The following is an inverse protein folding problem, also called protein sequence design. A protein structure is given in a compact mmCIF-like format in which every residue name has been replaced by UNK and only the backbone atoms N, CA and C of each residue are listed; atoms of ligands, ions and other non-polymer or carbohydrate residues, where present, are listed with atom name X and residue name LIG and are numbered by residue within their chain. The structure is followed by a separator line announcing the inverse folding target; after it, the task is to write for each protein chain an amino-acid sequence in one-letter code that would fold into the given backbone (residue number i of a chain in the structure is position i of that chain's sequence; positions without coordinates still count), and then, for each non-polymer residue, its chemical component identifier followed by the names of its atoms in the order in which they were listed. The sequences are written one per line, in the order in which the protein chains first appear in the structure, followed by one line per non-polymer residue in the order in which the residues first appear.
data_IF_573735976999
#
_entry.id   IF_573735976999
#
_cell.length_a   1.000
_cell.length_b   1.000
_cell.length_c   1.000
_cell.angle_alpha   90.00
_cell.angle_beta   90.00
_cell.angle_gamma   90.00
#
_symmetry.space_group_name_H-M   'P 1'
#
loop_
_entity.id
_entity.type
_entity.pdbx_description
1 polymer ?
#
# COMPACT_ATOMS: atom_id res chain seq x y z
N UNK A 1 -34.80 -21.92 25.79
CA UNK A 1 -34.75 -22.72 24.35
C UNK A 1 -35.49 -22.28 23.35
N UNK A 2 -35.26 -20.87 22.81
CA UNK A 2 -36.05 -20.50 21.39
C UNK A 2 -35.04 -21.37 20.53
N UNK A 3 -35.99 -22.51 19.53
CA UNK A 3 -36.01 -23.06 18.94
C UNK A 3 -35.67 -21.87 17.39
N UNK A 4 -34.96 -21.68 17.05
CA UNK A 4 -34.61 -21.33 15.67
C UNK A 4 -35.31 -21.45 14.62
N UNK A 5 -36.40 -20.47 14.19
CA UNK A 5 -37.13 -20.87 12.64
C UNK A 5 -36.09 -21.42 11.78
N UNK A 6 -35.78 -22.08 11.05
CA UNK A 6 -34.96 -21.97 9.90
C UNK A 6 -35.10 -21.56 8.45
N UNK A 7 -34.92 -20.41 8.61
CA UNK A 7 -34.97 -19.43 7.77
C UNK A 7 -33.51 -19.17 7.26
N UNK A 8 -33.47 -19.04 6.07
CA UNK A 8 -32.11 -18.99 5.23
C UNK A 8 -31.46 -17.52 5.44
N UNK A 9 -30.37 -17.95 6.19
CA UNK A 9 -29.73 -16.27 6.53
C UNK A 9 -29.44 -15.23 5.26
N UNK A 10 -29.50 -14.31 5.10
CA UNK A 10 -28.88 -13.40 4.24
C UNK A 10 -27.46 -13.23 4.18
N UNK A 11 -27.45 -13.81 2.74
CA UNK A 11 -25.48 -13.52 2.46
C UNK A 11 -24.90 -12.07 2.15
N UNK A 12 -23.57 -12.26 3.06
CA UNK A 12 -22.90 -11.02 2.54
C UNK A 12 -21.43 -11.37 1.81
N UNK A 13 -21.66 -10.66 0.66
CA UNK A 13 -20.25 -11.19 -0.31
C UNK A 13 -19.48 -9.53 0.43
N UNK A 14 -17.82 -9.75 0.87
CA UNK A 14 -17.46 -8.65 0.97
C UNK A 14 -16.50 -9.41 -0.18
N UNK A 15 -16.04 -7.55 -1.11
CA UNK A 15 -15.20 -7.87 -1.75
C UNK A 15 -13.53 -7.20 -1.38
N UNK A 16 -12.50 -7.74 -1.22
CA UNK A 16 -11.31 -7.07 -0.54
C UNK A 16 -11.38 -7.50 0.50
N UNK A 17 -9.96 -7.85 1.26
CA UNK A 17 -9.58 -8.43 2.41
C UNK A 17 -8.74 -7.21 2.91
N UNK A 18 -8.31 -6.02 2.48
CA UNK A 18 -7.67 -4.92 2.91
C UNK A 18 -8.44 -4.45 4.02
N UNK A 19 -8.47 -3.56 4.79
CA UNK A 19 -8.90 -2.42 6.09
C UNK A 19 -9.57 -2.47 6.29
N UNK A 20 -10.63 -2.36 4.54
CA UNK A 20 -12.10 -2.06 5.11
C UNK A 20 -12.54 -3.29 5.08
N UNK A 21 -12.40 -4.33 4.25
CA UNK A 21 -13.18 -5.59 3.87
C UNK A 21 -13.08 -6.65 4.90
N UNK A 22 -11.84 -6.58 6.05
CA UNK A 22 -11.63 -7.29 7.16
C UNK A 22 -12.35 -7.02 8.12
N UNK A 23 -11.97 -5.89 8.08
CA UNK A 23 -13.15 -4.98 9.74
C UNK A 23 -14.64 -5.28 9.41
N UNK A 24 -15.58 -5.01 7.96
CA UNK A 24 -16.93 -5.27 7.64
C UNK A 24 -16.66 -6.66 8.18
N UNK A 25 -16.06 -7.90 7.88
CA UNK A 25 -16.16 -9.33 7.45
C UNK A 25 -15.98 -9.57 9.31
N UNK A 26 -15.20 -9.00 9.64
CA UNK A 26 -14.95 -9.26 11.67
C UNK A 26 -16.28 -8.74 11.99
N UNK A 27 -16.75 -7.31 11.79
CA UNK A 27 -17.70 -7.26 12.23
C UNK A 27 -18.98 -7.89 12.41
N UNK A 28 -19.21 -8.43 11.35
CA UNK A 28 -20.55 -9.27 11.21
C UNK A 28 -20.31 -10.84 11.41
N UNK A 29 -19.74 -10.45 12.50
CA UNK A 29 -19.13 -12.29 12.92
C UNK A 29 -19.89 -12.85 13.82
N UNK A 30 -20.83 -12.12 14.30
CA UNK A 30 -21.77 -12.56 15.63
C UNK A 30 -23.36 -12.13 14.92
N UNK A 31 -23.27 -11.35 13.39
CA UNK A 31 -24.74 -11.35 13.06
C UNK A 31 -25.29 -12.98 12.33
N UNK A 32 -26.86 -12.52 12.37
CA UNK A 32 -27.45 -14.12 11.93
C UNK A 32 -27.05 -14.17 10.16
N UNK A 33 -26.04 -13.96 10.24
CA UNK A 33 -25.33 -13.61 8.21
C UNK A 33 -24.52 -14.80 7.84
N UNK A 34 -24.34 -15.39 6.81
CA UNK A 34 -23.63 -15.84 6.38
C UNK A 34 -22.81 -15.24 4.82
N UNK A 35 -21.20 -15.39 5.20
CA UNK A 35 -20.61 -14.13 5.05
C UNK A 35 -19.28 -15.02 3.94
N UNK A 36 -19.31 -14.13 2.59
CA UNK A 36 -18.12 -14.51 2.02
C UNK A 36 -17.32 -14.11 1.62
N UNK A 37 -16.10 -13.64 1.71
CA UNK A 37 -14.85 -12.28 1.51
C UNK A 37 -13.71 -13.50 0.44
N UNK A 38 -13.51 -11.94 -1.16
CA UNK A 38 -13.37 -12.41 -1.97
C UNK A 38 -12.18 -11.73 -1.82
N UNK A 39 -11.32 -12.35 -1.96
CA UNK A 39 -9.62 -11.49 -3.01
C UNK A 39 -8.74 -11.83 -3.75
N UNK A 40 -8.21 -11.25 -4.28
CA UNK A 40 -7.35 -12.14 -5.81
C UNK A 40 -5.90 -12.36 -5.12
N UNK A 41 -5.54 -11.81 -3.69
CA UNK A 41 -4.97 -12.14 -2.39
C UNK A 41 -5.32 -13.47 -1.53
N UNK A 42 -4.54 -14.31 -1.01
CA UNK A 42 -4.87 -14.98 0.43
C UNK A 42 -4.61 -14.29 1.43
N UNK A 43 -3.62 -13.22 1.27
CA UNK A 43 -3.35 -12.77 2.56
C UNK A 43 -3.60 -10.79 2.80
N UNK A 44 -3.83 -10.57 3.86
CA UNK A 44 -4.01 -8.94 4.32
C UNK A 44 -2.81 -9.00 4.19
N UNK A 45 -2.68 -6.85 4.17
CA UNK A 45 -1.29 -6.61 4.07
C UNK A 45 -1.54 -5.19 5.27
N UNK A 46 -0.46 -5.41 5.65
CA UNK A 46 -0.69 -3.66 6.84
C UNK A 46 0.10 -2.51 6.06
N UNK A 47 -0.25 -2.41 5.02
CA UNK A 47 0.32 -1.61 4.29
C UNK A 47 1.48 -0.25 4.63
N UNK A 48 0.73 0.60 6.27
CA UNK A 48 1.98 1.33 6.34
C UNK A 48 3.38 1.06 6.81
N UNK A 49 3.49 -0.21 6.71
CA UNK A 49 4.93 -0.68 6.51
C UNK A 49 5.36 -1.44 5.58
N UNK A 50 4.39 -0.93 4.38
CA UNK A 50 5.04 -1.47 3.26
C UNK A 50 6.77 -1.45 2.91
N UNK A 51 6.77 0.26 2.88
CA UNK A 51 8.28 0.56 2.85
C UNK A 51 9.03 -0.14 2.86
N UNK A 52 9.00 -0.36 4.70
CA UNK A 52 9.75 -1.38 5.14
C UNK A 52 10.45 -2.68 4.59
N UNK A 53 9.27 -3.41 3.79
CA UNK A 53 9.59 -4.22 3.08
C UNK A 53 10.25 -3.94 1.82
N UNK A 54 10.01 -2.57 1.12
CA UNK A 54 10.64 -2.66 0.27
C UNK A 54 11.89 -2.13 0.51
N UNK A 55 12.65 -1.47 1.64
CA UNK A 55 14.04 -1.23 1.61
C UNK A 55 14.81 -2.34 2.60
N UNK A 56 14.04 -3.38 2.60
CA UNK A 56 14.63 -4.67 3.60
C UNK A 56 14.84 -4.50 4.94
N UNK A 57 14.22 -3.73 5.15
CA UNK A 57 13.95 -3.76 6.97
C UNK A 57 13.07 -4.96 7.58
N UNK A 58 12.02 -5.20 7.02
CA UNK A 58 11.09 -5.93 7.03
C UNK A 58 10.96 -7.32 6.61
N UNK A 59 10.76 -8.25 6.50
CA UNK A 59 9.63 -9.69 5.48
C UNK A 59 8.80 -9.16 5.00
N UNK A 60 8.31 -9.45 4.34
CA UNK A 60 6.80 -9.69 3.80
C UNK A 60 5.75 -10.41 4.71
N UNK A 61 6.29 -11.59 5.16
CA UNK A 61 5.48 -12.46 6.46
C UNK A 61 5.55 -11.74 7.25
N UNK A 62 6.14 -10.32 7.41
CA UNK A 62 6.08 -9.59 9.47
C UNK A 62 4.95 -8.97 8.96
N UNK A 63 4.43 -8.32 7.88
CA UNK A 63 3.27 -7.33 7.65
C UNK A 63 2.40 -7.98 6.71
N UNK A 64 2.05 -9.10 6.48
CA UNK A 64 1.26 -9.72 5.81
C UNK A 64 0.32 -11.00 7.07
N UNK A 65 -0.66 -11.37 6.82
CA UNK A 65 -1.35 -12.26 7.19
C UNK A 65 -2.71 -13.20 6.20
N UNK A 66 -2.37 -14.51 6.57
CA UNK A 66 -3.87 -15.20 5.46
C UNK A 66 -4.93 -14.54 5.87
N UNK A 67 -5.58 -14.83 5.23
CA UNK A 67 -7.43 -13.86 5.42
C UNK A 67 -7.60 -15.16 5.98
N UNK A 68 -7.50 -16.04 5.91
CA UNK A 68 -8.47 -17.67 6.69
C UNK A 68 -7.81 -17.14 7.83
N UNK A 69 -6.72 -16.89 8.11
CA UNK A 69 -6.26 -17.37 9.55
C UNK A 69 -6.86 -16.22 10.47
N UNK A 70 -7.10 -14.76 9.97
CA UNK A 70 -7.73 -13.46 10.59
C UNK A 70 -9.59 -13.67 11.09
N UNK A 71 -9.98 -14.59 9.89
CA UNK A 71 -11.06 -14.46 10.18
C UNK A 71 -11.52 -16.59 10.28
N UNK A 72 -10.79 -17.45 10.95
CA UNK A 72 -10.60 -18.10 11.44
C UNK A 72 -11.66 -18.61 12.84
N UNK A 73 -11.84 -18.12 13.28
CA UNK A 73 -12.77 -18.05 14.85
C UNK A 73 -14.73 -18.13 14.36
N UNK A 74 -14.75 -17.24 13.30
CA UNK A 74 -16.05 -16.94 12.32
C UNK A 74 -16.33 -18.21 11.79
N UNK A 75 -16.85 -19.25 11.97
CA UNK A 75 -17.62 -20.66 11.33
C UNK A 75 -18.54 -19.96 10.16
N UNK A 76 -19.32 -19.32 10.32
CA UNK A 76 -20.39 -18.89 9.02
C UNK A 76 -19.14 -17.66 7.97
N UNK A 77 -18.14 -17.61 8.16
CA UNK A 77 -17.00 -16.66 7.41
C UNK A 77 -16.40 -17.67 5.81
N UNK A 78 -16.90 -17.93 5.06
CA UNK A 78 -15.95 -18.47 4.16
C UNK A 78 -14.91 -17.24 3.75
N UNK A 79 -13.81 -18.11 2.83
CA UNK A 79 -12.93 -17.00 2.35
C UNK A 79 -12.71 -17.74 0.74
N UNK A 80 -12.83 -17.05 -0.12
CA UNK A 80 -12.61 -17.26 -1.67
C UNK A 80 -10.95 -16.61 -2.00
N UNK A 81 -10.07 -17.31 -2.71
CA UNK A 81 -8.94 -16.66 -2.96
C UNK A 81 -9.42 -16.75 -4.79
N UNK A 82 -10.03 -15.34 -5.23
CA UNK A 82 -10.44 -15.38 -6.81
C UNK A 82 -10.71 -13.72 -7.28
N UNK A 83 -10.99 -13.24 -8.38
CA UNK A 83 -10.83 -11.78 -8.70
C UNK A 83 -12.88 -11.79 -9.35
N UNK A 84 -12.76 -10.81 -8.61
CA UNK A 84 -14.09 -10.21 -9.49
C UNK A 84 -13.79 -9.45 -10.60
N UNK A 85 -14.65 -9.83 -11.95
CA UNK A 85 -14.74 -9.58 -12.68
C UNK A 85 -16.02 -9.16 -13.76
N UNK A 86 -17.00 -8.63 -12.70
CA UNK A 86 -18.48 -8.34 -13.23
C UNK A 86 -19.44 -8.32 -11.53
N UNK A 87 -19.89 -7.30 -11.65
CA UNK A 87 -21.01 -7.15 -10.75
C UNK A 87 -22.25 -6.95 -11.21
N UNK A 88 -23.27 -7.15 -10.83
CA UNK A 88 -24.34 -7.28 -11.86
C UNK A 88 -25.87 -6.70 -10.13
N UNK A 89 -25.59 -5.27 -10.21
CA UNK A 89 -26.24 -5.28 -8.70
C UNK A 89 -27.86 -5.09 -8.96
N UNK A 90 -28.57 -5.60 -10.07
CA UNK A 90 -29.90 -5.32 -10.19
C UNK A 90 -30.32 -6.63 -10.06
N UNK A 91 -29.51 -8.00 -10.45
CA UNK A 91 -29.39 -9.11 -10.27
C UNK A 91 -28.76 -9.65 -8.91
N UNK A 92 -28.46 -8.77 -8.17
CA UNK A 92 -27.41 -8.67 -6.97
C UNK A 92 -26.47 -9.82 -7.09
N UNK A 93 -25.97 -10.25 -7.67
CA UNK A 93 -24.56 -11.01 -8.62
C UNK A 93 -23.54 -10.57 -8.56
N UNK A 94 -22.26 -11.43 -8.09
CA UNK A 94 -21.29 -11.26 -8.70
C UNK A 94 -20.71 -11.84 -9.63
N UNK A 95 -19.72 -11.77 -10.27
CA UNK A 95 -19.36 -12.91 -11.31
C UNK A 95 -17.67 -13.04 -10.93
N UNK A 96 -17.00 -14.09 -10.77
CA UNK A 96 -15.69 -14.71 -10.65
C UNK A 96 -15.06 -14.83 -11.80
N UNK A 97 -13.51 -15.01 -12.19
CA UNK A 97 -12.76 -15.09 -12.96
C UNK A 97 -12.73 -16.48 -13.20
N UNK A 98 -13.00 -17.45 -12.14
CA UNK A 98 -13.02 -18.67 -13.08
C UNK A 98 -14.58 -19.23 -13.16
N UNK A 99 -15.31 -18.04 -13.58
CA UNK A 99 -16.81 -18.22 -13.60
C UNK A 99 -17.32 -18.41 -12.91
N UNK A 100 -17.55 -18.84 -11.42
CA UNK A 100 -18.35 -19.02 -10.56
C UNK A 100 -18.87 -17.82 -10.09
N UNK A 101 -20.53 -17.64 -10.57
CA UNK A 101 -21.20 -16.67 -9.63
C UNK A 101 -21.84 -16.83 -8.38
N UNK A 102 -22.27 -15.62 -7.63
CA UNK A 102 -22.35 -16.17 -6.25
C UNK A 102 -23.48 -14.73 -6.06
N UNK A 103 -24.59 -14.81 -5.10
CA UNK A 103 -25.36 -14.21 -5.47
C UNK A 103 -25.35 -13.60 -3.61
N UNK A 104 -26.08 -12.07 -3.67
CA UNK A 104 -25.51 -11.33 -2.57
C UNK A 104 -26.87 -10.76 -1.90
N UNK A 105 -27.39 -10.38 -0.84
CA UNK A 105 -28.41 -9.93 0.11
C UNK A 105 -27.98 -8.54 0.76
N UNK A 106 -26.26 -8.72 0.67
CA UNK A 106 -25.78 -7.15 0.77
C UNK A 106 -24.06 -7.17 0.62
N UNK A 107 -23.72 -6.21 -0.34
CA UNK A 107 -22.69 -6.64 -0.88
C UNK A 107 -21.61 -5.08 -0.15
N UNK A 108 -20.19 -5.66 0.36
CA UNK A 108 -19.29 -5.10 0.41
C UNK A 108 -18.08 -4.42 -0.26
N UNK A 109 -18.21 -3.23 -0.99
CA UNK A 109 -17.26 -3.40 -1.53
C UNK A 109 -15.76 -2.60 -1.27
N UNK A 110 -15.07 -3.28 -0.52
CA UNK A 110 -13.91 -3.00 -0.28
C UNK A 110 -12.55 -2.79 -0.90
N UNK A 111 -12.45 -2.92 -2.12
CA UNK A 111 -11.69 -3.34 -3.06
C UNK A 111 -10.28 -1.86 -3.15
N UNK A 112 -10.55 -0.54 -2.44
CA UNK A 112 -8.86 -0.15 -2.49
C UNK A 112 -8.69 0.66 -3.18
N UNK A 113 -7.50 1.44 -3.54
CA UNK A 113 -7.25 2.01 -4.54
C UNK A 113 -5.94 1.14 -5.30
N UNK A 114 -5.37 1.53 -6.74
CA UNK A 114 -4.14 1.40 -7.19
C UNK A 114 -3.31 2.82 -7.44
N UNK A 115 -2.72 2.66 -8.35
CA UNK A 115 -1.27 3.86 -8.95
C UNK A 115 -2.14 4.33 -9.93
N UNK A 116 -1.84 5.79 -10.03
CA UNK A 116 -2.32 6.39 -11.07
C UNK A 116 -0.96 6.95 -11.47
N UNK A 117 -0.73 6.77 -13.01
CA UNK A 117 0.22 7.34 -13.78
C UNK A 117 -0.18 8.46 -14.66
N UNK A 118 -1.35 9.50 -14.56
CA UNK A 118 -2.21 10.70 -14.62
C UNK A 118 -2.31 9.86 -16.65
N UNK A 119 -2.50 8.78 -16.77
CA UNK A 119 -2.35 8.80 -18.11
C UNK A 119 -1.50 8.38 -18.92
N UNK A 120 -0.26 8.04 -18.06
CA UNK A 120 1.45 7.07 -18.53
C UNK A 120 1.47 5.94 -18.35
N UNK A 121 0.60 5.44 -18.60
CA UNK A 121 0.38 3.83 -17.85
C UNK A 121 1.67 3.32 -18.39
N UNK A 122 2.01 3.43 -19.26
CA UNK A 122 3.85 3.00 -19.54
C UNK A 122 5.18 2.75 -18.68
N UNK A 123 5.11 4.70 -17.81
CA UNK A 123 6.04 4.54 -16.93
C UNK A 123 5.61 3.46 -15.73
N UNK A 124 4.34 2.39 -15.19
CA UNK A 124 4.43 1.75 -14.46
C UNK A 124 5.64 0.99 -14.15
N UNK A 125 6.41 0.29 -15.61
CA UNK A 125 7.59 -0.61 -15.87
C UNK A 125 8.75 0.17 -15.66
N UNK A 126 9.34 1.69 -15.66
CA UNK A 126 10.11 1.87 -15.29
C UNK A 126 10.30 2.61 -14.05
N UNK A 127 8.84 2.86 -13.40
CA UNK A 127 8.94 3.79 -11.95
C UNK A 127 7.79 2.74 -10.89
N UNK A 128 7.92 1.50 -10.39
CA UNK A 128 7.14 0.95 -9.40
C UNK A 128 6.53 1.71 -8.54
N UNK A 129 5.26 2.02 -8.35
CA UNK A 129 4.63 2.59 -6.66
C UNK A 129 4.94 1.53 -5.88
N UNK A 130 4.31 1.82 -4.77
CA UNK A 130 4.11 1.20 -3.61
C UNK A 130 2.89 0.70 -3.03
N UNK A 131 1.98 -0.24 -3.19
CA UNK A 131 0.44 -0.30 -2.59
C UNK A 131 0.61 -1.76 -2.18
N UNK A 132 1.64 -2.78 -3.10
CA UNK A 132 1.47 -4.30 -2.94
C UNK A 132 2.77 -5.14 -2.23
N UNK A 133 2.71 -5.95 -2.09
CA UNK A 133 3.79 -7.31 -1.53
C UNK A 133 4.85 -6.90 -2.60
N UNK A 134 3.87 -7.34 -3.95
CA UNK A 134 4.74 -7.22 -4.77
C UNK A 134 5.85 -6.27 -5.34
N UNK A 135 4.87 -4.87 -5.29
CA UNK A 135 5.70 -3.57 -5.46
C UNK A 135 7.06 -3.30 -4.56
N UNK A 136 6.01 -4.03 -3.52
CA UNK A 136 7.60 -3.62 -2.29
C UNK A 136 9.13 -4.60 -2.42
N UNK A 137 8.38 -5.74 -2.92
CA UNK A 137 9.47 -6.60 -3.77
C UNK A 137 10.49 -6.50 -4.25
N UNK A 138 9.42 -5.60 -5.39
CA UNK A 138 10.16 -5.11 -7.02
C UNK A 138 11.06 -4.01 -6.67
N UNK A 139 10.61 -2.82 -5.72
CA UNK A 139 11.14 -1.74 -5.59
C UNK A 139 12.93 -2.44 -4.70
N UNK A 140 12.69 -3.33 -3.79
CA UNK A 140 13.77 -3.93 -3.29
C UNK A 140 14.88 -4.21 -4.22
N UNK A 141 14.06 -5.29 -5.15
CA UNK A 141 14.92 -5.61 -5.73
C UNK A 141 16.06 -4.44 -6.43
N UNK A 142 15.03 -3.78 -7.11
CA UNK A 142 15.76 -2.39 -7.60
C UNK A 142 17.39 -1.78 -6.97
N UNK A 143 16.40 -1.34 -6.13
CA UNK A 143 17.09 -0.90 -5.45
C UNK A 143 18.51 -1.36 -4.70
N UNK A 144 18.60 -2.45 -3.98
CA UNK A 144 19.42 -3.27 -4.09
C UNK A 144 20.41 -4.08 -5.11
N UNK A 145 19.49 -3.95 -6.37
CA UNK A 145 20.40 -4.82 -7.57
C UNK A 145 20.95 -3.34 -8.29
N UNK A 146 21.04 -1.80 -7.98
CA UNK A 146 21.75 -0.81 -8.48
C UNK A 146 23.22 -0.90 -7.67
N UNK A 147 23.24 -1.37 -6.53
CA UNK A 147 24.84 -1.30 -6.02
C UNK A 147 25.03 -2.50 -6.26
N UNK A 148 24.82 -3.28 -6.46
CA UNK A 148 25.41 -4.68 -7.33
C UNK A 148 26.21 -4.81 -8.89
N UNK A 149 24.94 -3.81 -9.39
CA UNK A 149 25.69 -3.83 -10.68
C UNK A 149 26.64 -2.62 -10.86
N UNK A 150 26.65 -1.65 -10.06
CA UNK A 150 27.83 -0.65 -10.01
C UNK A 150 29.05 -0.97 -9.43
N UNK A 151 29.20 -2.04 -8.47
CA UNK A 151 29.86 -2.87 -7.91
C UNK A 151 30.84 -3.50 -9.27
N UNK A 152 30.08 -4.48 -9.91
CA UNK A 152 30.27 -4.77 -10.85
C UNK A 152 30.96 -4.29 -11.93
N UNK A 153 30.24 -3.14 -12.27
CA UNK A 153 30.73 -1.79 -13.21
C UNK A 153 32.07 -1.50 -13.09
N UNK A 154 32.33 -1.16 -11.52
CA UNK A 154 33.62 -0.18 -11.17
C UNK A 154 34.72 -1.22 -11.10
N UNK A 155 34.59 -2.95 -10.72
CA UNK A 155 35.33 -3.79 -11.04
C UNK A 155 35.74 -4.09 -12.88
N UNK A 156 34.76 -4.12 -12.96
CA UNK A 156 35.42 -4.78 -15.01
C UNK A 156 35.69 -3.01 -15.94
N UNK A 157 35.62 -2.08 -15.09
CA UNK A 157 35.79 -1.05 -15.76
C UNK A 157 36.32 -0.06 -15.49
N UNK A 158 36.20 0.33 -13.95
CA UNK A 158 37.02 1.22 -12.86
C UNK A 158 36.15 2.40 -13.00
N UNK A 159 34.58 2.47 -13.46
CA UNK A 159 33.65 3.30 -13.74
C UNK A 159 32.17 2.53 -13.76
N UNK A 160 31.84 3.47 -12.63
CA UNK A 160 30.02 3.34 -12.55
C UNK A 160 29.23 4.83 -13.07
N UNK A 161 28.14 4.64 -13.27
CA UNK A 161 26.91 5.24 -13.36
C UNK A 161 26.92 6.10 -11.91
N UNK A 162 26.48 7.14 -11.82
CA UNK A 162 25.70 8.05 -10.30
C UNK A 162 24.57 7.20 -9.87
N UNK A 163 24.90 6.77 -8.71
CA UNK A 163 23.60 5.95 -7.98
C UNK A 163 22.87 7.09 -7.12
N UNK A 164 21.80 7.47 -8.26
CA UNK A 164 20.58 8.66 -8.49
C UNK A 164 19.65 7.56 -7.81
N UNK A 165 18.45 8.03 -7.35
CA UNK A 165 17.40 6.98 -6.70
C UNK A 165 16.25 8.14 -6.57
N UNK A 166 15.39 8.22 -7.40
CA UNK A 166 14.42 9.20 -7.96
C UNK A 166 12.87 9.45 -7.02
N UNK A 167 12.65 9.66 -6.30
CA UNK A 167 11.32 9.23 -5.90
C UNK A 167 10.47 10.55 -6.58
N UNK A 168 9.13 10.45 -7.30
CA UNK A 168 8.04 10.95 -7.70
C UNK A 168 7.21 10.94 -6.68
N UNK A 169 6.74 12.20 -6.22
CA UNK A 169 6.12 12.27 -5.40
C UNK A 169 6.16 12.62 -3.75
N UNK A 170 5.84 13.94 -2.81
CA UNK A 170 6.60 14.38 -1.71
C UNK A 170 4.91 14.04 -0.71
N UNK A 171 4.64 12.93 -0.78
CA UNK A 171 3.61 12.79 0.12
C UNK A 171 4.23 11.56 1.34
N UNK A 172 3.57 11.36 1.97
CA UNK A 172 4.09 10.55 3.24
C UNK A 172 5.14 8.87 2.55
N UNK A 173 3.71 8.58 1.65
CA UNK A 173 5.05 7.02 1.13
C UNK A 173 6.22 7.95 0.28
N UNK A 174 6.46 8.90 -0.22
CA UNK A 174 7.80 9.12 -0.90
C UNK A 174 8.62 9.64 0.01
N UNK A 175 8.44 10.54 1.11
CA UNK A 175 9.34 10.59 2.44
C UNK A 175 9.85 9.53 3.14
N UNK A 176 8.85 8.33 3.40
CA UNK A 176 8.99 7.10 3.96
C UNK A 176 10.40 6.33 2.93
N UNK A 177 10.06 6.46 1.30
CA UNK A 177 10.98 5.57 0.68
C UNK A 177 11.84 6.36 0.72
N UNK A 178 12.08 7.95 0.43
CA UNK A 178 13.27 8.29 0.12
C UNK A 178 14.41 8.48 1.12
N UNK A 179 13.76 8.87 3.01
CA UNK A 179 14.48 8.65 3.84
C UNK A 179 15.38 7.00 4.12
N UNK A 180 14.46 5.97 3.74
CA UNK A 180 14.74 4.94 3.89
C UNK A 180 15.54 4.39 2.80
N UNK A 181 15.61 4.76 1.66
CA UNK A 181 16.48 4.56 0.45
C UNK A 181 18.04 5.35 1.27
N UNK A 182 18.08 7.01 1.59
CA UNK A 182 19.39 7.09 2.31
C UNK A 182 19.99 6.26 3.66
N UNK A 183 19.02 5.75 4.32
CA UNK A 183 20.03 5.05 5.45
C UNK A 183 19.93 3.72 4.98
N UNK A 184 19.59 3.29 4.37
CA UNK A 184 20.04 1.65 3.50
C UNK A 184 21.33 1.93 3.03
N UNK A 185 21.61 3.33 2.18
CA UNK A 185 22.83 3.52 1.14
C UNK A 185 24.03 3.68 2.37
N UNK A 186 23.87 4.75 3.54
CA UNK A 186 24.62 5.24 4.31
C UNK A 186 24.64 4.66 5.94
N UNK A 187 23.88 3.53 6.33
CA UNK A 187 23.93 3.60 7.73
C UNK A 187 24.31 1.85 7.07
N UNK A 188 23.41 0.73 6.35
CA UNK A 188 23.36 -0.95 6.13
C UNK A 188 24.27 -1.02 5.05
N UNK A 189 24.67 -0.55 4.03
CA UNK A 189 25.24 -1.35 3.02
C UNK A 189 26.58 -0.09 3.12
N UNK A 190 27.06 0.80 3.76
CA UNK A 190 28.09 1.37 3.63
C UNK A 190 29.00 0.61 3.40
N UNK A 191 29.85 -0.42 4.22
CA UNK A 191 30.95 -1.13 4.23
C UNK A 191 30.52 -2.67 3.62
N UNK A 192 29.50 -2.91 3.26
CA UNK A 192 29.62 -4.03 2.35
C UNK A 192 29.84 -4.13 1.20
N UNK A 193 30.56 -3.24 0.15
CA UNK A 193 31.34 -3.30 -0.93
C UNK A 193 32.32 -2.80 -0.70
N UNK A 194 33.12 -3.32 -1.88
CA UNK A 194 34.60 -3.08 -1.76
C UNK A 194 35.32 -1.83 -2.81
N UNK A 195 34.68 -1.86 -4.14
CA UNK A 195 35.03 -0.90 -4.91
C UNK A 195 34.13 0.67 -4.86
N UNK A 196 32.72 0.30 -4.51
CA UNK A 196 31.88 1.46 -4.81
C UNK A 196 31.83 1.96 -3.29
N UNK A 197 31.41 3.04 -2.77
CA UNK A 197 30.86 3.94 -1.83
C UNK A 197 29.27 4.07 -1.57
N UNK A 198 28.80 2.84 -1.15
CA UNK A 198 27.10 3.08 -1.41
C UNK A 198 26.77 4.43 -0.65
N UNK A 199 27.52 5.07 0.26
CA UNK A 199 27.43 5.97 0.73
C UNK A 199 27.35 7.70 -0.19
N UNK A 200 27.99 7.22 -1.41
CA UNK A 200 27.89 8.47 -2.35
C UNK A 200 26.56 8.50 -2.92
N UNK A 201 25.68 7.59 -2.74
CA UNK A 201 24.49 7.57 -3.03
C UNK A 201 22.96 8.62 -3.19
N UNK A 202 22.25 9.50 -4.24
CA UNK A 202 22.33 10.66 -4.08
C UNK A 202 20.63 9.69 -4.16
N UNK A 203 19.42 10.90 -3.13
CA UNK A 203 18.73 10.49 -3.29
C UNK A 203 17.50 11.84 -3.69
N UNK A 204 16.62 12.16 -4.44
CA UNK A 204 15.97 13.36 -4.86
C UNK A 204 14.54 12.96 -4.82
N UNK A 205 13.56 13.80 -4.12
CA UNK A 205 11.89 13.85 -4.40
C UNK A 205 11.94 14.74 -5.42
N UNK A 206 10.84 14.28 -6.25
CA UNK A 206 10.70 15.69 -7.11
C UNK A 206 8.52 15.23 -6.80
N UNK A 207 8.46 16.93 -6.00
CA UNK A 207 6.94 17.21 -5.82
C UNK A 207 6.66 17.89 -6.77
N UNK A 208 5.32 17.72 -7.70
CA UNK A 208 4.94 18.66 -8.14
C UNK A 208 3.76 19.64 -7.95
N UNK A 209 3.69 19.44 -6.40
CA UNK A 209 3.31 20.93 -5.82
C UNK A 209 4.25 21.67 -5.11
N UNK A 210 3.70 22.76 -4.84
CA UNK A 210 4.94 23.49 -3.79
C UNK A 210 4.93 23.58 -2.13
N UNK A 211 4.40 22.37 -2.02
CA UNK A 211 4.50 21.87 -0.63
C UNK A 211 4.89 20.27 -0.56
N UNK A 212 5.88 19.73 0.63
CA UNK A 212 6.10 18.56 0.70
C UNK A 212 5.24 18.54 1.74
N UNK A 213 4.53 16.57 2.02
CA UNK A 213 3.27 16.21 3.09
C UNK A 213 2.41 17.98 2.95
N UNK A 214 1.40 17.64 1.65
CA UNK A 214 0.71 18.64 1.46
C UNK A 214 -0.55 18.33 2.51
N UNK A 215 -0.69 17.98 3.00
CA UNK A 215 -1.94 17.55 4.18
C UNK A 215 -1.11 18.04 5.62
N UNK A 216 -0.37 17.94 5.81
CA UNK A 216 0.20 18.48 7.07
C UNK A 216 0.47 19.55 7.13
N UNK A 217 0.27 20.04 8.91
CA UNK A 217 0.56 21.54 8.93
C UNK A 217 1.92 21.81 8.48
N UNK A 218 2.07 23.81 8.41
CA UNK A 218 3.11 24.39 7.49
C UNK A 218 4.73 24.20 8.87
N UNK A 219 4.36 23.34 9.97
CA UNK A 219 5.41 23.35 10.71
C UNK A 219 5.98 22.10 10.81
N UNK A 220 5.14 21.32 10.76
CA UNK A 220 5.68 19.86 10.35
C UNK A 220 6.08 19.78 8.97
N UNK A 221 5.89 20.28 7.81
CA UNK A 221 6.13 20.53 6.27
C UNK A 221 7.72 20.74 6.13
N UNK A 222 7.88 21.83 7.26
CA UNK A 222 9.35 22.29 7.55
C UNK A 222 9.95 21.50 8.16
N UNK A 223 9.81 20.65 8.95
CA UNK A 223 10.61 19.97 10.39
C UNK A 223 11.03 18.75 8.99
N UNK A 224 10.03 18.12 8.26
CA UNK A 224 10.22 16.87 7.43
C UNK A 224 11.54 17.68 6.24
N UNK A 225 11.57 18.36 5.41
CA UNK A 225 12.36 19.23 5.03
C UNK A 225 13.70 19.38 5.81
N UNK A 226 13.66 19.74 6.59
CA UNK A 226 15.31 19.58 7.52
C UNK A 226 15.13 18.18 8.26
N UNK A 227 14.68 17.63 8.17
CA UNK A 227 14.99 16.07 8.50
C UNK A 227 15.58 14.78 7.31
N UNK A 228 14.76 15.63 6.25
CA UNK A 228 15.31 14.99 4.43
C UNK A 228 16.82 15.50 4.54
N UNK A 229 16.97 16.97 4.78
CA UNK A 229 18.41 17.10 4.42
C UNK A 229 18.96 16.92 5.35
N UNK A 230 18.93 16.25 6.50
CA UNK A 230 19.57 16.48 7.74
C UNK A 230 20.31 14.67 6.91
N UNK A 231 19.27 13.80 6.40
CA UNK A 231 19.66 12.54 6.16
C UNK A 231 20.37 12.42 4.26
N UNK A 232 20.12 13.69 3.94
CA UNK A 232 21.42 14.35 2.43
C UNK A 232 20.13 13.89 1.51
N UNK A 233 18.71 13.57 1.28
CA UNK A 233 17.89 13.69 0.47
C UNK A 233 17.39 15.01 0.32
N UNK A 234 17.74 14.85 -1.17
CA UNK A 234 17.20 16.51 -1.94
C UNK A 234 15.84 16.43 -2.45
N UNK A 235 15.09 17.60 -1.82
CA UNK A 235 13.74 17.85 -2.36
C UNK A 235 13.41 18.86 -3.25
N UNK A 236 12.69 18.92 -4.50
CA UNK A 236 12.64 20.13 -5.56
C UNK A 236 11.36 20.03 -5.70
N UNK A 237 10.63 21.39 -4.87
CA UNK A 237 8.86 21.46 -4.94
C UNK A 237 9.03 22.00 -6.20
N UNK A 238 7.53 21.89 -6.99
CA UNK A 238 6.87 22.37 -8.05
C UNK A 238 7.92 21.76 -8.91
N UNK A 239 8.54 20.50 -9.15
CA UNK A 239 8.92 20.01 -10.33
C UNK A 239 8.19 18.79 -10.92
N UNK A 240 7.49 19.06 -11.96
CA UNK A 240 6.59 18.73 -12.48
C UNK A 240 7.18 17.54 -13.71
N UNK A 241 7.14 16.26 -13.66
CA UNK A 241 8.14 14.95 -14.44
C UNK A 241 7.15 15.21 -15.22
N UNK A 242 7.71 15.08 -16.42
CA UNK A 242 6.93 15.15 -17.87
C UNK A 242 7.40 14.39 -18.54
N UNK A 243 8.81 13.43 -18.34
CA UNK A 243 8.38 11.77 -18.96
C UNK A 243 9.32 11.13 -18.08
N UNK A 244 9.01 9.57 -17.98
CA UNK A 244 9.99 8.86 -17.62
C UNK A 244 10.75 8.00 -18.63
N UNK A 245 12.16 7.93 -18.64
CA UNK A 245 12.46 6.85 -19.30
C UNK A 245 13.78 6.10 -18.88
N UNK A 246 13.85 5.10 -19.50
CA UNK A 246 15.01 4.02 -18.76
C UNK A 246 16.43 4.77 -18.48
N UNK A 247 16.84 5.00 -17.37
CA UNK A 247 18.09 5.87 -16.86
C UNK A 247 17.80 7.22 -16.76
N UNK A 248 16.77 8.08 -17.05
CA UNK A 248 16.62 9.08 -16.57
C UNK A 248 14.85 9.85 -16.46
N UNK A 249 14.48 10.76 -15.99
CA UNK A 249 13.25 11.46 -15.84
C UNK A 249 13.61 12.65 -16.18
N UNK A 250 12.46 13.47 -17.00
CA UNK A 250 11.99 14.93 -17.32
C UNK A 250 11.65 15.70 -16.33
N UNK A 251 12.63 16.49 -16.27
CA UNK A 251 11.65 17.81 -15.30
C UNK A 251 11.34 19.35 -16.29
N UNK A 252 10.77 19.74 -17.23
CA UNK A 252 10.44 20.30 -18.18
C UNK A 252 11.46 19.93 -19.13
N UNK A 253 12.56 20.73 -19.45
CA UNK A 253 13.78 20.05 -20.69
C UNK A 253 15.06 19.52 -19.86
N UNK A 254 14.90 19.43 -18.62
CA UNK A 254 15.99 18.91 -17.42
C UNK A 254 15.99 17.50 -17.38
N UNK A 255 16.84 17.26 -18.16
CA UNK A 255 17.11 15.61 -18.30
C UNK A 255 17.89 15.19 -16.42
N UNK A 256 17.16 14.15 -15.42
CA UNK A 256 17.83 14.06 -14.51
C UNK A 256 18.21 12.26 -14.45
N UNK A 257 19.05 12.21 -14.44
CA UNK A 257 19.84 10.67 -14.25
C UNK A 257 19.84 10.12 -12.90
N UNK A 258 18.72 9.02 -13.36
CA UNK A 258 18.41 8.39 -12.22
C UNK A 258 18.74 6.81 -12.33
N UNK A 259 18.97 5.94 -11.64
CA UNK A 259 19.53 4.32 -12.01
C UNK A 259 18.05 3.66 -11.33
N UNK A 260 17.72 4.34 -10.24
CA UNK A 260 15.98 3.80 -9.85
C UNK A 260 14.97 4.89 -9.89
N UNK A 261 14.00 4.75 -10.60
CA UNK A 261 13.23 5.78 -10.39
C UNK A 261 11.90 4.98 -9.46
N UNK A 262 11.27 6.00 -8.63
CA UNK A 262 9.95 4.94 -7.91
C UNK A 262 8.96 6.01 -8.12
N UNK A 263 7.82 5.77 -7.60
CA UNK A 263 6.14 6.28 -8.20
C UNK A 263 5.68 6.42 -6.92
N UNK A 264 5.26 7.49 -5.95
CA UNK A 264 4.37 7.84 -5.68
C UNK A 264 3.35 9.16 -5.30
N UNK A 265 3.15 9.70 -6.49
CA UNK A 265 2.95 10.56 -6.80
C UNK A 265 1.55 10.50 -6.98
N UNK A 266 0.56 9.66 -7.35
CA UNK A 266 -0.94 9.47 -7.36
C UNK A 266 -1.57 8.31 -7.21
N UNK A 267 -2.49 8.08 -6.48
CA UNK A 267 -3.32 6.95 -6.69
C UNK A 267 -4.97 7.45 -7.42
N UNK A 268 -5.62 6.34 -7.73
CA UNK A 268 -6.81 6.18 -8.22
C UNK A 268 -7.45 4.88 -7.72
N UNK A 269 -8.77 5.21 -7.45
CA UNK A 269 -10.02 4.33 -7.10
C UNK A 269 -10.36 2.39 -8.04
N UNK A 270 -10.05 1.80 -7.46
CA UNK A 270 -9.90 0.29 -7.99
C UNK A 270 -10.83 0.46 -8.65
N UNK A 271 -10.54 -0.40 -10.27
CA UNK A 271 -11.58 -0.32 -10.94
C UNK A 271 -13.20 -1.08 -11.12
N UNK A 272 -13.12 -1.69 -9.86
CA UNK A 272 -14.18 -2.31 -9.58
C UNK A 272 -15.31 -1.01 -9.65
N UNK A 273 -14.88 -0.19 -8.67
CA UNK A 273 -15.63 1.20 -9.42
C UNK A 273 -16.75 1.40 -10.29
N UNK A 274 -16.33 1.11 -11.30
CA UNK A 274 -16.78 0.81 -12.92
C UNK A 274 -17.79 0.19 -12.77
N UNK A 275 -17.64 -1.04 -12.43
CA UNK A 275 -18.37 -2.24 -12.43
C UNK A 275 -20.00 -2.32 -11.78
N UNK A 276 -19.70 -1.33 -10.85
CA UNK A 276 -21.04 -1.04 -9.90
C UNK A 276 -22.25 -0.03 -10.93
N UNK A 277 -21.50 0.37 -11.66
CA UNK A 277 -22.22 1.36 -12.60
C UNK A 277 -23.24 2.54 -12.21
N UNK A 278 -22.72 3.30 -11.04
CA UNK A 278 -23.23 4.37 -10.24
C UNK A 278 -22.48 5.42 -10.08
N UNK A 279 -22.92 6.43 -9.33
CA UNK A 279 -22.24 7.70 -10.04
C UNK A 279 -20.73 8.13 -9.23
N UNK A 280 -19.60 8.20 -9.61
CA UNK A 280 -18.16 8.28 -9.17
C UNK A 280 -17.72 9.73 -9.55
N UNK A 281 -16.61 10.43 -8.58
CA UNK A 281 -15.42 11.29 -8.41
C UNK A 281 -14.80 11.01 -10.05
N UNK A 282 -13.69 12.24 -10.46
CA UNK A 282 -12.56 12.31 -11.22
C UNK A 282 -11.62 11.47 -11.02
N UNK A 283 -11.48 10.37 -10.08
CA UNK A 283 -10.26 9.83 -9.51
C UNK A 283 -10.51 8.37 -9.68
N UNK A 284 -12.24 7.87 -10.03
CA UNK A 284 -12.93 6.65 -9.93
C UNK A 284 -13.64 6.07 -8.52
N UNK A 285 -13.62 6.86 -7.41
CA UNK A 285 -14.02 6.76 -6.23
C UNK A 285 -15.36 6.59 -6.43
N UNK A 286 -16.46 6.03 -6.04
CA UNK A 286 -17.72 5.92 -5.52
C UNK A 286 -18.40 6.94 -5.19
N UNK A 287 -19.67 8.07 -5.82
CA UNK A 287 -20.48 7.93 -4.38
C UNK A 287 -20.76 7.88 -3.59
N UNK A 288 -20.60 8.15 -2.13
CA UNK A 288 -21.95 7.26 -1.40
C UNK A 288 -22.61 8.44 -0.29
N UNK A 289 -23.45 8.01 0.25
CA UNK A 289 -24.57 8.89 1.24
C UNK A 289 -23.76 8.74 2.73
N UNK A 290 -24.53 9.45 3.65
CA UNK A 290 -23.95 9.25 5.11
C UNK A 290 -23.83 7.71 5.16
N UNK A 291 -24.85 6.76 4.70
CA UNK A 291 -24.52 4.95 5.12
C UNK A 291 -23.49 4.33 4.52
N UNK A 292 -22.85 5.06 3.76
CA UNK A 292 -21.45 4.69 2.59
C UNK A 292 -22.31 3.55 1.76
N UNK A 293 -23.79 4.42 1.17
CA UNK A 293 -24.44 3.63 0.03
C UNK A 293 -24.34 4.67 -0.93
N UNK A 294 -23.97 3.68 -2.25
CA UNK A 294 -24.40 4.68 -3.40
C UNK A 294 -25.83 4.48 -4.01
N UNK A 295 -26.07 5.96 -4.22
CA UNK A 295 -27.90 6.30 -3.93
C UNK A 295 -28.30 5.62 -5.00
N UNK A 296 -29.53 4.71 -4.44
CA UNK A 296 -30.65 3.92 -4.64
C UNK A 296 -30.08 2.66 -4.77
N UNK A 297 -28.86 2.61 -3.60
CA UNK A 297 -28.59 0.90 -3.76
C UNK A 297 -28.27 0.54 -1.93
N UNK A 298 -29.46 0.55 -1.25
CA UNK A 298 -29.17 0.44 0.29
C UNK A 298 -28.62 -1.09 0.54
N UNK A 299 -28.71 -1.83 -0.15
CA UNK A 299 -27.85 -3.44 -0.22
C UNK A 299 -26.64 -3.18 -0.24
N UNK A 300 -25.86 -2.19 -1.02
CA UNK A 300 -24.37 -2.29 -1.66
C UNK A 300 -23.97 -1.27 -0.55
N UNK A 301 -22.75 -1.57 0.28
CA UNK A 301 -22.01 -0.47 0.61
C UNK A 301 -20.08 -0.45 0.21
N UNK A 302 -19.83 0.72 -0.50
CA UNK A 302 -18.79 1.02 -0.71
C UNK A 302 -17.96 1.60 0.79
N UNK A 303 -16.70 1.02 0.64
CA UNK A 303 -15.81 1.29 1.97
C UNK A 303 -14.27 1.77 1.59
N UNK A 304 -13.71 2.34 2.35
CA UNK A 304 -12.08 2.76 2.38
C UNK A 304 -11.81 3.24 1.33
N UNK A 305 -10.76 3.31 0.58
CA UNK A 305 -9.95 3.83 -0.63
C UNK A 305 -11.06 4.34 -1.97
N UNK A 306 -11.88 3.24 -2.15
CA UNK A 306 -13.13 3.47 -3.30
C UNK A 306 -14.30 4.32 -2.87
N UNK A 307 -14.35 4.55 -1.88
CA UNK A 307 -15.43 5.24 -1.32
C UNK A 307 -15.26 6.79 -1.30
N UNK A 308 -16.15 7.94 -2.12
CA UNK A 308 -15.90 8.94 -2.14
C UNK A 308 -16.95 9.37 -0.88
N UNK A 309 -16.95 9.78 0.13
CA UNK A 309 -17.22 10.35 1.39
C UNK A 309 -16.98 11.70 1.83
N UNK A 310 -18.10 12.61 1.89
CA UNK A 310 -17.84 13.87 2.47
C UNK A 310 -18.40 14.19 3.58
N UNK A 311 -17.81 14.64 4.68
CA UNK A 311 -17.70 14.79 6.47
C UNK A 311 -17.91 16.71 5.93
N UNK A 312 -19.02 17.21 6.58
CA UNK A 312 -18.69 18.90 6.65
C UNK A 312 -18.18 19.71 5.88
N UNK A 313 -18.16 19.34 4.28
CA UNK A 313 -18.50 19.86 2.55
C UNK A 313 -16.31 19.11 2.73
N UNK A 314 -15.76 18.25 3.32
CA UNK A 314 -14.46 17.54 3.26
C UNK A 314 -14.38 16.45 3.06
N UNK A 315 -14.02 16.09 1.84
CA UNK A 315 -13.63 14.58 1.66
C UNK A 315 -12.68 13.51 2.76
N UNK A 316 -13.42 12.72 3.30
CA UNK A 316 -12.65 11.78 4.03
C UNK A 316 -11.31 11.24 3.44
N UNK A 317 -9.94 11.32 3.72
CA UNK A 317 -9.21 10.98 3.43
C UNK A 317 -8.79 9.34 2.87
N UNK A 318 -8.32 9.24 2.00
CA UNK A 318 -8.42 7.38 1.65
C UNK A 318 -7.15 6.70 2.55
N UNK A 319 -7.06 6.55 3.34
CA UNK A 319 -5.99 5.96 4.13
C UNK A 319 -6.91 4.96 5.22
N UNK A 320 -6.18 4.50 5.85
CA UNK A 320 -6.15 2.95 6.47
C UNK A 320 -7.64 3.14 7.90
N UNK A 321 -7.15 4.17 8.39
CA UNK A 321 -8.73 4.91 9.90
C UNK A 321 -9.32 4.87 8.91
N UNK A 322 -9.95 6.03 8.57
CA UNK A 322 -11.16 6.11 7.67
C UNK A 322 -11.72 4.25 7.49
N UNK A 323 -10.97 3.50 6.36
CA UNK A 323 -11.02 2.23 6.05
C UNK A 323 -11.81 1.42 6.91
N UNK A 324 -10.88 1.52 7.98
CA UNK A 324 -11.37 0.04 9.03
C UNK A 324 -12.45 1.16 9.74
N UNK A 325 -13.16 2.65 10.00
CA UNK A 325 -14.28 2.79 10.24
C UNK A 325 -15.16 2.52 9.40
N UNK A 326 -15.38 3.14 8.64
CA UNK A 326 -16.37 2.49 7.17
C UNK A 326 -16.78 0.95 8.01
N UNK A 327 -15.77 -0.16 7.61
CA UNK A 327 -15.60 -1.43 7.29
C UNK A 327 -16.70 -1.42 8.55
N UNK A 328 -16.11 -1.30 9.57
CA UNK A 328 -16.40 -1.70 11.46
C UNK A 328 -18.32 -0.62 11.13
N UNK A 329 -18.04 0.42 10.32
CA UNK A 329 -19.92 0.83 10.23
C UNK A 329 -20.72 0.40 9.45
N UNK A 330 -20.52 -0.58 7.89
CA UNK A 330 -20.79 -1.31 7.39
C UNK A 330 -21.80 -2.61 7.92
N UNK A 331 -19.99 -3.07 8.76
CA UNK A 331 -20.83 -4.41 9.41
C UNK A 331 -22.23 -4.09 10.34
N UNK A 332 -22.02 -2.89 11.33
CA UNK A 332 -23.06 -2.79 12.60
C UNK A 332 -24.43 -2.24 11.69
N UNK A 333 -24.51 -1.15 10.21
CA UNK A 333 -25.53 -0.78 9.26
C UNK A 333 -25.88 -2.22 9.02
N UNK A 334 -25.83 -3.03 8.46
CA UNK A 334 -26.09 -4.56 7.84
C UNK A 334 -26.66 -5.39 9.26
N UNK A 335 -26.02 -5.55 10.02
CA UNK A 335 -26.59 -5.85 10.88
C UNK A 335 -27.93 -5.41 11.51
N UNK A 336 -27.83 -4.17 11.85
CA UNK A 336 -29.06 -4.02 12.31
C UNK A 336 -30.50 -4.00 11.15
N UNK A 337 -29.54 -3.98 9.71
CA UNK A 337 -30.80 -4.07 8.84
C UNK A 337 -31.52 -5.37 8.99
N UNK A 338 -30.55 -6.78 9.26
CA UNK A 338 -30.99 -7.72 9.48
C UNK A 338 -31.83 -8.32 10.49
N UNK A 339 -31.48 -7.07 11.13
CA UNK A 339 -32.56 -7.16 12.87
C UNK A 339 -33.52 -6.55 12.79
N UNK A 340 -33.93 -5.57 11.36
CA UNK A 340 -34.77 -4.75 11.48
C UNK A 340 -35.07 -3.48 12.47
N UNK A 341 -34.10 -3.28 12.89
CA UNK A 341 -33.05 -1.94 13.96
C UNK A 341 -32.83 -0.91 13.45
N UNK A 342 -32.14 -1.13 11.78
CA UNK A 342 -31.20 0.21 11.01
C UNK A 342 -31.78 1.41 11.75
N UNK A 343 -33.41 1.71 11.40
CA UNK A 343 -34.05 3.13 11.64
C UNK A 343 -33.65 3.54 13.43
N UNK A 344 -33.54 2.70 14.09
CA UNK A 344 -33.51 3.08 15.40
C UNK A 344 -32.09 2.86 15.93
N UNK A 345 -31.53 2.56 15.07
CA UNK A 345 -29.82 1.90 16.04
C UNK A 345 -28.65 2.74 14.88
N UNK A 346 -28.95 2.74 14.27
CA UNK A 346 -27.54 3.81 12.85
C UNK A 346 -28.08 4.73 12.79
N UNK A 347 -27.35 5.90 12.96
CA UNK A 347 -26.95 7.01 12.91
C UNK A 347 -26.04 7.16 11.16
N UNK A 348 -25.78 8.05 10.60
CA UNK A 348 -24.85 8.03 9.19
C UNK A 348 -23.31 8.14 10.02
N UNK A 349 -22.37 7.47 9.26
CA UNK A 349 -21.42 7.15 9.48
C UNK A 349 -20.81 8.63 9.64
N UNK A 350 -19.66 8.67 10.86
CA UNK A 350 -18.58 9.91 10.63
C UNK A 350 -17.42 9.66 11.21
N UNK A 351 -16.40 10.05 10.66
CA UNK A 351 -15.14 9.98 11.04
C UNK A 351 -14.26 10.70 11.77
N UNK A 352 -13.72 9.96 12.90
CA UNK A 352 -13.02 9.94 14.00
C UNK A 352 -11.65 9.84 13.29
N UNK A 353 -11.15 11.49 13.21
CA UNK A 353 -9.68 11.50 13.00
C UNK A 353 -8.68 11.76 14.09
N UNK A 354 -7.57 10.52 14.00
CA UNK A 354 -6.94 10.80 15.17
C UNK A 354 -5.25 11.17 14.90
N UNK A 355 -5.29 11.74 13.60
CA UNK A 355 -4.39 12.12 13.35
C UNK A 355 -3.28 11.54 11.71
N UNK A 356 -2.42 12.03 11.89
CA UNK A 356 -1.77 11.73 10.84
C UNK A 356 -0.42 11.42 10.76
N UNK A 357 0.74 10.56 10.66
CA UNK A 357 2.41 10.42 10.94
C UNK A 357 2.92 10.23 9.96
N UNK A 358 4.52 10.38 9.69
CA UNK A 358 5.43 9.79 8.23
C UNK A 358 6.34 9.88 9.17
N UNK A 359 7.08 8.72 8.89
CA UNK A 359 8.70 8.71 9.16
C UNK A 359 9.29 9.11 7.79
N UNK A 360 10.50 9.35 9.04
CA UNK A 360 11.88 10.40 7.72
C UNK A 360 13.40 9.55 8.22
N UNK A 361 13.02 8.20 7.34
CA UNK A 361 14.40 7.81 7.87
C UNK A 361 14.68 6.72 9.34
N UNK A 362 15.55 6.20 9.77
CA UNK A 362 15.26 5.35 10.60
C UNK A 362 15.04 6.02 12.51
N UNK A 363 15.05 7.10 12.69
CA UNK A 363 14.93 7.79 14.05
C UNK A 363 14.08 8.95 14.15
N UNK A 364 13.76 9.22 12.79
CA UNK A 364 12.95 10.41 13.04
C UNK A 364 11.20 10.15 12.23
N UNK A 365 10.58 11.11 12.51
CA UNK A 365 9.35 11.30 12.09
C UNK A 365 8.59 12.79 12.22
N UNK A 366 7.27 13.12 11.86
CA UNK A 366 6.46 13.55 11.59
C UNK A 366 5.05 13.33 12.27
N UNK A 367 4.68 13.61 13.22
CA UNK A 367 3.08 13.48 13.76
C UNK A 367 2.40 14.50 13.99
N UNK A 368 1.13 14.45 13.17
CA UNK A 368 -0.16 15.47 13.76
C UNK A 368 -1.45 14.64 14.61
N UNK A 369 -1.00 14.98 15.76
CA UNK A 369 -1.86 14.19 16.79
C UNK A 369 -3.10 14.94 16.60
N UNK A 370 -4.45 14.51 16.28
CA UNK A 370 -5.99 14.69 16.68
C UNK A 370 -6.52 14.38 18.34
N UNK A 371 -6.09 13.24 18.59
CA UNK A 371 -6.94 12.80 19.34
C UNK A 371 -5.47 11.56 19.97
N UNK A 372 -5.74 11.67 21.57
CA UNK A 372 -6.83 12.40 22.75
C UNK A 372 -6.57 13.90 23.08
N UNK A 373 -4.96 14.76 22.49
CA UNK A 373 -5.16 15.97 22.48
C UNK A 373 -4.56 16.43 21.00
N UNK A 374 -5.17 17.74 20.43
CA UNK A 374 -4.31 18.13 19.39
C UNK A 374 -2.80 18.50 19.78
N UNK A 375 -1.31 17.82 18.93
CA UNK A 375 -0.47 18.60 18.80
C UNK A 375 0.43 18.50 17.69
N UNK A 376 1.33 19.02 17.44
CA UNK A 376 2.36 18.29 16.63
C UNK A 376 3.53 18.23 16.89
N UNK A 377 4.06 16.91 16.38
CA UNK A 377 5.43 16.08 17.10
C UNK A 377 6.16 16.21 16.02
N UNK A 378 7.40 16.56 15.95
CA UNK A 378 8.68 15.94 15.07
C UNK A 378 9.67 15.23 15.93
N UNK A 379 11.10 14.82 14.73
CA UNK A 379 11.95 14.27 15.69
C UNK A 379 11.38 12.41 16.03
N UNK A 380 12.51 12.63 17.15
CA UNK A 380 12.65 11.37 17.38
C UNK A 380 11.62 10.98 18.57
N UNK A 381 10.28 12.02 18.96
CA UNK A 381 9.09 11.33 20.16
C UNK A 381 8.52 11.43 19.10
N UNK A 382 7.93 12.18 17.63
CA UNK A 382 7.08 11.16 16.70
C UNK A 382 7.51 10.23 16.48
N UNK A 383 8.97 9.68 16.50
CA UNK A 383 8.93 8.39 16.06
C UNK A 383 8.73 7.22 16.89
N UNK A 384 8.74 7.76 18.27
CA UNK A 384 8.06 6.71 19.09
C UNK A 384 7.01 6.46 19.35
N UNK A 385 6.10 7.71 18.93
CA UNK A 385 4.66 7.58 18.58
C UNK A 385 4.19 6.72 17.49
N UNK A 386 4.83 6.74 16.28
CA UNK A 386 4.91 6.46 15.08
C UNK A 386 5.08 4.47 15.22
N UNK A 387 5.90 4.48 16.32
CA UNK A 387 6.78 3.14 16.12
C UNK A 387 5.38 2.10 17.01
N UNK A 388 4.78 2.95 18.05
CA UNK A 388 3.71 2.21 19.19
C UNK A 388 2.39 2.14 18.55
N UNK A 389 1.83 3.22 17.65
CA UNK A 389 1.06 3.14 16.92
C UNK A 389 0.81 2.05 16.29
N UNK A 390 2.09 2.09 14.98
CA UNK A 390 1.83 0.73 14.01
C UNK A 390 2.10 -0.45 14.66
N UNK A 391 3.05 -0.48 15.91
CA UNK A 391 2.80 -2.31 16.54
C UNK A 391 1.57 -2.34 16.69
N UNK A 392 0.52 -1.10 17.34
CA UNK A 392 -0.80 -1.46 18.20
C UNK A 392 -1.66 -2.14 17.17
N UNK A 393 -1.94 -1.48 16.04
CA UNK A 393 -2.57 -1.80 14.91
C UNK A 393 -1.85 -3.19 14.17
N UNK A 394 -1.14 -3.34 14.03
CA UNK A 394 -0.53 -4.82 13.23
C UNK A 394 -1.25 -5.65 13.76
N UNK A 395 -1.43 -6.37 12.62
CA UNK A 395 -2.66 -8.11 12.81
C UNK A 395 -1.51 -9.04 13.18
N UNK A 396 -2.31 -9.58 14.20
CA UNK A 396 -1.24 -10.73 14.61
C UNK A 396 -0.38 -11.06 15.80
N UNK A 397 -0.62 -11.33 16.82
CA UNK A 397 0.13 -11.43 18.01
C UNK A 397 1.60 -11.65 17.72
N UNK A 398 2.39 -12.95 16.98
CA UNK A 398 3.19 -13.28 16.38
C UNK A 398 4.00 -12.13 15.74
N UNK A 399 3.40 -11.42 14.98
CA UNK A 399 3.61 -10.64 13.91
C UNK A 399 4.71 -9.38 14.93
N UNK A 400 3.64 -8.67 15.78
CA UNK A 400 3.68 -7.49 16.98
C UNK A 400 5.26 -8.10 17.08
N UNK A 401 5.65 -8.72 18.10
CA UNK A 401 6.91 -9.75 18.39
C UNK A 401 7.88 -9.85 17.40
N UNK A 402 7.53 -10.41 16.34
CA UNK A 402 9.23 -10.49 15.03
C UNK A 402 9.13 -9.38 14.86
N UNK A 403 7.84 -8.18 14.56
CA UNK A 403 8.27 -6.30 13.99
C UNK A 403 8.96 -5.59 15.14
N UNK A 404 8.89 -5.51 16.37
CA UNK A 404 9.07 -5.09 17.48
C UNK A 404 10.54 -5.95 17.64
N UNK A 405 10.52 -6.74 17.90
CA UNK A 405 12.21 -7.53 18.27
C UNK A 405 13.23 -7.29 16.85
N UNK A 406 12.57 -7.19 15.36
CA UNK A 406 13.36 -6.93 14.48
C UNK A 406 13.53 -5.45 14.43
N UNK A 407 13.03 -4.55 15.10
CA UNK A 407 13.50 -3.01 15.31
C UNK A 407 14.49 -2.89 15.91
N UNK A 408 14.13 -3.28 17.55
CA UNK A 408 15.10 -3.33 18.38
C UNK A 408 16.58 -3.81 17.85
N UNK A 409 16.34 -4.79 16.96
CA UNK A 409 17.90 -5.73 16.92
C UNK A 409 18.74 -4.85 16.07
N UNK A 410 17.55 -4.00 14.59
CA UNK A 410 18.11 -3.71 13.62
C UNK A 410 18.58 -1.98 14.32
N UNK A 411 18.13 -1.58 15.01
CA UNK A 411 18.18 0.13 15.70
C UNK A 411 19.80 -0.44 16.56
N UNK A 412 20.29 -1.72 17.20
CA UNK A 412 21.28 -2.20 18.18
C UNK A 412 22.16 -2.07 17.33
N UNK A 413 22.17 -2.76 16.47
CA UNK A 413 23.29 -3.72 15.38
C UNK A 413 23.92 -3.23 13.96
N UNK A 414 22.76 -2.49 13.66
CA UNK A 414 22.74 -1.60 12.32
C UNK A 414 22.98 -3.23 11.16
N UNK A 415 22.74 -4.20 11.54
CA UNK A 415 22.00 -4.90 10.73
C UNK A 415 21.27 -5.29 10.25
N UNK A 416 20.89 -5.90 9.03
CA UNK A 416 19.89 -6.31 8.22
C UNK A 416 19.52 -7.24 7.50
N UNK A 417 18.22 -7.80 7.97
CA UNK A 417 18.82 -9.62 7.61
C UNK A 417 17.79 -9.87 5.99
N UNK A 418 17.01 -8.83 5.77
CA UNK A 418 15.68 -9.79 4.05
C UNK A 418 16.97 -8.51 3.37
N UNK A 419 17.87 -8.40 2.87
CA UNK A 419 18.66 -7.85 1.69
C UNK A 419 18.83 -9.01 0.58
N UNK A 420 17.61 -9.36 -0.01
CA UNK A 420 17.82 -10.71 -1.20
C UNK A 420 17.45 -10.03 -2.02
N UNK A 421 17.86 -10.03 -3.04
CA UNK A 421 17.20 -9.56 -4.69
C UNK A 421 16.79 -11.25 -5.07
N UNK A 422 15.52 -11.17 -5.78
CA UNK A 422 14.82 -12.12 -6.20
C UNK A 422 13.67 -11.58 -7.49
N UNK A 423 13.84 -12.53 -8.38
CA UNK A 423 13.63 -12.41 -9.46
C UNK A 423 14.30 -11.91 -10.26
N UNK A 424 14.15 -11.06 -11.44
CA UNK A 424 15.07 -10.34 -12.79
C UNK A 424 16.05 -10.24 -12.30
N UNK A 425 17.22 -9.91 -12.85
CA UNK A 425 18.47 -9.31 -12.32
C UNK A 425 18.95 -8.02 -13.57
N UNK A 426 17.68 -7.61 -14.48
CA UNK A 426 17.56 -6.68 -14.98
C UNK A 426 17.30 -5.66 -14.32
N UNK A 427 17.99 -4.41 -14.62
CA UNK A 427 17.45 -2.72 -14.01
C UNK A 427 17.34 -2.09 -15.46
N UNK A 428 16.24 -1.33 -15.79
CA UNK A 428 15.55 -0.42 -16.31
C UNK A 428 16.95 0.86 -17.00
N UNK A 429 17.31 1.35 -18.00
CA UNK A 429 18.32 1.81 -18.12
C UNK A 429 19.80 1.60 -17.60
N UNK A 430 20.04 0.40 -16.91
CA UNK A 430 21.46 0.10 -16.91
C UNK A 430 21.89 -0.57 -18.46
N UNK A 431 22.60 0.29 -19.09
CA UNK A 431 22.61 -0.10 -20.18
C UNK A 431 24.12 -1.65 -20.34
N UNK A 432 23.65 -2.81 -20.48
CA UNK A 432 24.48 -4.25 -20.96
C UNK A 432 25.19 -3.47 -22.52
N UNK A 433 26.39 -2.78 -22.19
CA UNK A 433 27.67 -2.99 -23.11
C UNK A 433 27.77 -4.13 -23.62
N UNK A 434 27.45 -4.98 -24.88
CA UNK A 434 27.34 -5.63 -25.59
C UNK A 434 28.00 -7.44 -24.70
N UNK A 435 26.81 -8.01 -25.18
CA UNK A 435 27.36 -9.54 -25.33
C UNK A 435 28.08 -10.43 -24.01
N UNK A 436 27.66 -9.80 -22.10
CA UNK A 436 27.51 -11.14 -21.55
C UNK A 436 26.82 -10.97 -20.18
N UNK A 437 25.26 -11.61 -20.45
CA UNK A 437 24.97 -11.68 -19.93
C UNK A 437 23.06 -11.92 -20.38
N UNK A 438 23.22 -13.03 -21.28
CA UNK A 438 21.26 -13.62 -21.19
C UNK A 438 21.66 -14.54 -20.30
N UNK A 439 21.31 -14.34 -19.27
CA UNK A 439 20.32 -15.10 -18.07
C UNK A 439 19.21 -15.22 -19.12
N UNK A 440 19.08 -16.61 -19.21
CA UNK A 440 17.74 -16.74 -19.79
C UNK A 440 17.54 -17.82 -18.57
N UNK A 441 16.66 -17.52 -18.46
CA UNK A 441 15.43 -17.28 -18.11
C UNK A 441 14.39 -18.02 -18.45
N UNK A 442 14.82 -18.77 -19.17
CA UNK A 442 14.15 -20.10 -20.15
C UNK A 442 12.96 -20.32 -18.97
N UNK A 443 11.57 -19.32 -19.07
CA UNK A 443 10.60 -19.81 -18.87
C UNK A 443 10.09 -20.62 -19.81
N UNK A 444 10.45 -22.13 -20.03
CA UNK A 444 9.86 -23.23 -20.45
C UNK A 444 8.53 -23.47 -20.04
N UNK A 445 7.66 -23.40 -20.83
CA UNK A 445 6.26 -23.78 -19.90
C UNK A 445 6.55 -24.67 -19.60
N UNK A 446 6.05 -25.51 -18.30
CA UNK A 446 6.15 -26.89 -17.64
C UNK A 446 5.71 -28.17 -18.33
N UNK A 447 5.01 -27.34 -19.62
CA UNK A 447 4.60 -28.91 -20.63
C UNK A 447 5.68 -29.50 -21.37
N UNK A 448 6.53 -28.59 -21.51
CA UNK A 448 8.05 -28.68 -22.45
C UNK A 448 8.83 -29.56 -21.18
N UNK A 449 8.60 -28.97 -20.43
CA UNK A 449 10.10 -29.37 -19.18
C UNK A 449 9.60 -31.06 -18.75
N UNK A 450 8.39 -31.36 -18.98
CA UNK A 450 7.83 -32.50 -18.40
C UNK A 450 8.20 -33.79 -19.68
N UNK A 451 7.86 -33.06 -20.98
CA UNK A 451 7.79 -33.44 -22.26
C UNK A 451 9.78 -34.17 -22.49
N UNK A 452 10.91 -33.52 -22.07
CA UNK A 452 11.88 -33.81 -22.36
C UNK A 452 12.59 -35.19 -21.08
N UNK A 453 11.69 -35.49 -20.10
CA UNK A 453 12.02 -36.41 -19.08
C UNK A 453 11.72 -37.87 -19.38
N UNK A 454 10.24 -37.77 -20.26
CA UNK A 454 9.68 -39.26 -21.06
C UNK A 454 10.95 -39.78 -22.58
#
# INVERSE_FOLDING_TARGET
MAAGSGGVRPRVVVLGGGFGGINAAKGLGNAPVDITVIDRKNFYTFQPLLYQVALAVLSPADIAQPIRTILREQKRTQVLMDEVVGIDKDARRVTLKSGAQMEYDYLVVATGSTHSYFGKEEWAALAPGLKTVEDAVEIRRRVLLAFELAERQMLETGTHPALNFVVIGGGPTGVELAGAISDIARLYMANDFRHINPSSAQVLILEGSGKLLAAYPDDLQQSALKQLDGLGVKVRLGAHVSDIQPGYVMVGDEKIDAVVTLWAAGVQASPLGKMLGVEMDRRGAVLVDEHLNPKGHEDIFVVGDLAHFEEDGKQVPGVAQPAMQMGTYAAKRIAALVAGTAGKTTKGFRYFDKGDMATIGRTAAVAKIEWPFKAHWSGFPAWIVWLTVHIFFLIGFRNRIGVFRQWFWTYLTFSDGVRLITGSQDLPGWAHQDGVYHGHETTEPIDDAVAKLK
#
